data_IF_807180417763
#
_entry.id   IF_807180417763
#
_cell.length_a   1.000
_cell.length_b   1.000
_cell.length_c   1.000
_cell.angle_alpha   90.00
_cell.angle_beta   90.00
_cell.angle_gamma   90.00
#
_symmetry.space_group_name_H-M   'P 1'
#
loop_
_entity.id
_entity.type
_entity.pdbx_description
1 polymer ?
#
# COMPACT_ATOMS: atom_id res chain seq x y z
N UNK A 1 -10.15 11.97 -13.08
CA UNK A 1 -9.46 10.76 -12.27
C UNK A 1 -8.39 11.34 -11.81
N UNK A 2 -8.49 11.23 -10.74
CA UNK A 2 -7.06 12.03 -10.33
C UNK A 2 -5.77 10.69 -10.47
N UNK A 3 -3.85 10.67 -10.53
CA UNK A 3 -2.97 10.09 -10.69
C UNK A 3 -2.94 9.41 -8.86
N UNK A 4 -3.64 7.87 -9.19
CA UNK A 4 -3.18 6.88 -8.27
C UNK A 4 -1.47 6.97 -7.89
N UNK A 5 -1.22 7.13 -7.00
CA UNK A 5 0.15 6.85 -7.10
C UNK A 5 0.34 5.11 -6.15
N UNK A 6 1.19 4.63 -6.54
CA UNK A 6 1.50 3.46 -6.22
C UNK A 6 3.10 3.41 -5.85
N UNK A 7 3.06 3.14 -4.49
CA UNK A 7 4.93 3.44 -3.75
C UNK A 7 5.01 1.48 -3.20
N UNK A 8 5.99 1.07 -3.83
CA UNK A 8 6.64 0.04 -3.73
C UNK A 8 7.98 -0.21 -2.87
N UNK A 9 7.97 -0.32 -1.92
CA UNK A 9 8.98 -0.25 -1.20
C UNK A 9 9.76 -1.69 -0.69
N UNK A 10 10.71 -1.78 -1.39
CA UNK A 10 11.93 -3.13 -1.05
C UNK A 10 12.03 -2.77 0.48
N UNK A 11 11.52 -3.41 1.80
CA UNK A 11 11.34 -2.92 3.13
C UNK A 11 11.91 -4.48 3.87
N UNK A 12 13.21 -5.20 3.89
CA UNK A 12 13.24 -5.93 4.79
C UNK A 12 13.62 -5.69 6.53
N UNK A 13 13.88 -4.24 6.60
CA UNK A 13 13.99 -3.87 7.73
C UNK A 13 12.89 -2.93 8.14
N UNK A 14 11.50 -2.77 7.85
CA UNK A 14 10.03 -2.26 8.06
C UNK A 14 10.13 -0.95 7.92
N UNK A 15 10.67 -0.40 7.26
CA UNK A 15 10.62 1.25 6.65
C UNK A 15 9.02 1.56 5.73
N UNK A 16 8.02 0.71 5.74
CA UNK A 16 7.19 0.84 4.65
C UNK A 16 5.97 1.17 6.23
N UNK A 17 6.01 0.57 7.16
CA UNK A 17 5.05 1.14 8.01
C UNK A 17 5.55 2.98 8.22
N UNK A 18 6.51 3.32 8.65
CA UNK A 18 6.93 4.54 8.42
C UNK A 18 6.98 5.54 7.50
N UNK A 19 6.98 4.90 6.24
CA UNK A 19 6.28 5.79 4.95
C UNK A 19 5.02 5.90 5.21
N UNK A 20 4.06 4.65 5.21
CA UNK A 20 2.82 4.56 5.88
C UNK A 20 2.14 5.68 6.63
N UNK A 21 2.37 5.79 7.75
CA UNK A 21 2.47 6.72 8.72
C UNK A 21 2.96 8.23 8.51
N UNK A 22 3.81 8.55 7.64
CA UNK A 22 3.99 9.90 6.77
C UNK A 22 2.94 10.36 6.08
N UNK A 23 2.43 9.58 5.04
CA UNK A 23 1.79 9.59 4.06
C UNK A 23 0.33 10.06 4.67
N UNK A 24 0.14 10.08 5.78
CA UNK A 24 -1.48 10.17 7.22
C UNK A 24 -1.41 11.67 6.10
N UNK A 25 -2.88 11.59 5.89
CA UNK A 25 -3.53 12.98 5.38
C UNK A 25 -3.62 13.44 7.01
N UNK A 26 -3.87 15.03 6.19
CA UNK A 26 -4.31 16.09 7.55
C UNK A 26 -5.37 15.92 8.77
N UNK A 27 -4.81 16.14 9.62
CA UNK A 27 -6.22 15.36 11.33
C UNK A 27 -7.05 15.66 11.12
N UNK A 28 -7.36 16.99 10.09
CA UNK A 28 -8.87 17.84 9.71
C UNK A 28 -9.45 17.18 8.55
N UNK A 29 -9.21 16.24 7.91
CA UNK A 29 -9.54 15.64 6.79
C UNK A 29 -10.87 14.51 7.07
N UNK A 30 -11.24 14.53 5.80
CA UNK A 30 -12.48 13.15 6.20
C UNK A 30 -12.36 11.85 5.87
N UNK A 31 -11.34 11.61 5.94
CA UNK A 31 -10.88 10.73 5.12
C UNK A 31 -10.28 9.56 6.26
N UNK A 32 -11.44 8.37 5.37
CA UNK A 32 -10.76 7.27 6.07
C UNK A 32 -9.49 6.44 5.77
N UNK A 33 -9.23 6.07 7.01
CA UNK A 33 -7.84 4.45 6.82
C UNK A 33 -8.38 3.21 6.93
N UNK A 34 -7.94 2.48 5.68
CA UNK A 34 -8.21 1.09 5.95
C UNK A 34 -7.29 0.29 5.58
N UNK A 35 -7.27 -0.98 6.24
CA UNK A 35 -5.90 -1.97 5.66
C UNK A 35 -6.36 -2.98 5.67
N UNK A 36 -5.72 -3.55 4.52
CA UNK A 36 -6.14 -5.06 4.03
C UNK A 36 -5.12 -6.05 3.65
N UNK A 37 -4.67 -7.01 3.94
CA UNK A 37 -3.61 -7.52 3.66
C UNK A 37 -3.92 -8.35 2.06
N UNK A 38 -2.87 -8.26 1.26
CA UNK A 38 -2.53 -8.90 -0.48
C UNK A 38 -1.65 -10.25 -0.39
N UNK A 39 -1.77 -10.90 -1.02
CA UNK A 39 -0.94 -12.13 -1.85
C UNK A 39 -1.18 -11.40 -3.43
N UNK A 40 0.56 -11.34 -4.12
CA UNK A 40 0.45 -11.72 -5.68
C UNK A 40 1.28 -11.96 -6.20
N UNK A 41 0.90 -13.07 -7.08
CA UNK A 41 1.98 -13.71 -8.02
C UNK A 41 3.14 -12.42 -8.55
N UNK A 42 4.24 -13.02 -8.74
CA UNK A 42 5.05 -12.18 -9.54
C UNK A 42 5.55 -13.17 -10.62
N UNK A 43 4.88 -14.47 -10.96
CA UNK A 43 5.05 -15.06 -12.14
C UNK A 43 4.52 -14.04 -13.38
N UNK A 44 3.39 -13.48 -13.61
CA UNK A 44 3.21 -12.94 -14.41
C UNK A 44 4.47 -11.57 -15.03
N UNK A 45 5.46 -11.99 -14.14
CA UNK A 45 6.51 -10.70 -14.55
C UNK A 45 7.78 -11.48 -14.35
N UNK A 46 7.28 -13.00 -14.87
CA UNK A 46 9.08 -14.12 -14.98
C UNK A 46 9.47 -14.37 -13.89
N UNK A 47 9.21 -13.75 -12.25
CA UNK A 47 9.66 -14.04 -11.21
C UNK A 47 9.48 -15.32 -11.01
N UNK A 48 9.80 -16.47 -10.93
CA UNK A 48 9.79 -17.50 -10.22
C UNK A 48 10.22 -17.80 -9.03
N UNK A 49 9.29 -19.15 -8.54
CA UNK A 49 9.26 -19.53 -7.12
C UNK A 49 9.41 -17.97 -5.91
N UNK A 50 8.66 -17.34 -6.25
CA UNK A 50 8.78 -15.67 -5.38
C UNK A 50 7.25 -15.51 -5.54
N UNK A 51 6.87 -14.91 -4.24
CA UNK A 51 5.42 -14.38 -4.04
C UNK A 51 6.02 -12.92 -3.05
N UNK A 52 4.93 -12.07 -3.80
CA UNK A 52 4.70 -9.96 -3.05
C UNK A 52 3.79 -10.90 -2.10
N UNK A 53 3.80 -10.58 -0.89
CA UNK A 53 2.64 -9.89 0.16
C UNK A 53 3.48 -8.72 1.24
N UNK A 54 1.95 -8.10 1.66
CA UNK A 54 2.33 -7.07 2.70
C UNK A 54 0.62 -6.36 2.43
N UNK A 55 0.71 -5.17 3.05
CA UNK A 55 -0.40 -4.67 3.75
C UNK A 55 -0.92 -3.83 2.41
N UNK A 56 -1.76 -3.30 2.07
CA UNK A 56 -2.42 -2.49 1.42
C UNK A 56 -3.01 -1.36 2.44
N UNK A 57 -2.84 -0.01 2.32
CA UNK A 57 -3.10 1.00 3.36
C UNK A 57 -3.64 2.22 2.02
N UNK A 58 -5.22 2.26 2.62
CA UNK A 58 -5.99 3.13 1.65
C UNK A 58 -7.05 4.23 2.44
N UNK A 59 -6.61 5.53 1.61
CA UNK A 59 -7.40 6.66 2.48
C UNK A 59 -8.46 6.75 1.79
N UNK A 60 -9.86 6.52 1.90
CA UNK A 60 -11.56 6.40 1.56
C UNK A 60 -12.34 7.73 1.89
N UNK A 61 -12.50 8.57 0.99
CA UNK A 61 -13.53 10.07 1.16
C UNK A 61 -14.44 9.41 1.93
N UNK A 62 -15.76 10.12 2.35
CA UNK A 62 -17.17 9.54 2.81
C UNK A 62 -17.84 9.02 1.75
N UNK A 63 -17.41 9.12 0.41
CA UNK A 63 -18.22 8.36 -0.77
C UNK A 63 -17.60 6.95 -0.99
N UNK A 64 -16.91 6.50 -0.06
CA UNK A 64 -15.64 5.18 0.04
C UNK A 64 -14.98 5.41 -1.31
N UNK A 65 -14.43 6.21 -1.99
CA UNK A 65 -13.76 6.39 -3.21
C UNK A 65 -12.22 6.73 -2.82
N UNK A 66 -11.14 5.48 -3.24
CA UNK A 66 -10.16 5.61 -2.70
C UNK A 66 -9.25 7.02 -3.61
N UNK A 67 -8.71 7.94 -2.23
CA UNK A 67 -8.49 9.39 -2.78
C UNK A 67 -6.70 9.26 -2.67
N UNK A 68 -6.15 8.33 -1.91
CA UNK A 68 -5.19 7.82 -1.86
C UNK A 68 -4.83 6.79 -1.54
N UNK A 69 -4.05 5.56 -2.10
CA UNK A 69 -3.68 4.26 -2.00
C UNK A 69 -1.88 4.29 -2.11
N UNK A 70 -1.84 3.55 -0.58
CA UNK A 70 -0.12 3.46 0.03
C UNK A 70 -0.52 2.00 -0.27
N UNK A 71 0.06 1.44 -1.35
CA UNK A 71 0.45 -0.17 -1.10
C UNK A 71 2.00 -0.51 -0.46
N UNK A 72 1.83 -1.02 0.95
CA UNK A 72 2.83 -1.57 1.32
C UNK A 72 3.56 -2.51 1.27
N UNK A 73 4.83 -2.82 0.74
CA UNK A 73 5.50 -4.26 0.65
C UNK A 73 6.55 -4.86 1.57
N UNK A 74 5.90 -6.05 2.27
CA UNK A 74 7.24 -6.99 2.09
C UNK A 74 6.96 -8.24 2.05
N UNK A 75 7.47 -9.92 2.21
CA UNK A 75 8.64 -10.01 2.34
C UNK A 75 8.60 -10.58 1.09
N UNK A 76 9.62 -10.80 0.32
CA UNK A 76 10.20 -11.72 -0.73
C UNK A 76 11.12 -13.23 0.14
N UNK A 77 9.97 -13.68 0.32
CA UNK A 77 10.30 -15.56 1.00
C UNK A 77 10.89 -16.49 0.44
#
# INVERSE_FOLDING_TARGET
MAPTAIVLVRDADGFGPTIAEALLPSPNSNLTRESSSFELSLEKYDVKDSKASGDLIQFLDPSGSPQLICNIYLILS
#
